data_IF_279431874152
#
_entry.id   IF_279431874152
#
_cell.length_a   1.000
_cell.length_b   1.000
_cell.length_c   1.000
_cell.angle_alpha   90.00
_cell.angle_beta   90.00
_cell.angle_gamma   90.00
#
_symmetry.space_group_name_H-M   'P 1'
#
loop_
_entity.id
_entity.type
_entity.pdbx_description
1 polymer ?
#
# COMPACT_ATOMS: atom_id res chain seq x y z
N UNK A 1 18.26 6.39 1.20
CA UNK A 1 16.79 6.02 1.77
C UNK A 1 17.22 5.52 2.88
N UNK A 2 17.51 6.28 4.27
CA UNK A 2 18.48 6.04 5.58
C UNK A 2 19.06 7.84 5.94
N UNK A 3 19.58 7.38 7.41
CA UNK A 3 20.29 8.61 7.60
C UNK A 3 21.40 9.35 7.24
N UNK A 4 20.87 10.40 6.59
CA UNK A 4 21.96 11.79 6.50
C UNK A 4 22.89 12.51 7.03
N UNK A 5 22.60 12.08 8.60
CA UNK A 5 23.52 12.19 9.37
C UNK A 5 25.10 12.38 8.86
N UNK A 6 25.66 10.99 8.34
CA UNK A 6 26.92 10.20 8.23
C UNK A 6 27.19 11.24 6.60
N UNK A 7 26.62 11.77 5.79
CA UNK A 7 26.69 12.36 4.74
C UNK A 7 27.85 14.00 4.79
N UNK A 8 28.81 13.91 3.88
CA UNK A 8 29.40 15.38 4.21
C UNK A 8 29.73 15.88 3.20
N UNK A 9 30.01 17.27 3.09
CA UNK A 9 30.30 17.94 1.31
C UNK A 9 31.25 17.70 1.12
N UNK A 10 31.23 17.21 -0.12
CA UNK A 10 32.50 16.66 -0.88
C UNK A 10 32.55 14.96 -1.02
N UNK A 11 31.75 14.11 0.21
CA UNK A 11 32.06 12.71 -0.38
C UNK A 11 31.07 12.51 -1.67
N UNK A 12 32.29 11.42 -2.00
CA UNK A 12 31.79 11.03 -3.49
C UNK A 12 30.89 9.92 -3.31
N UNK A 13 30.14 9.61 -4.35
CA UNK A 13 29.06 8.83 -5.01
C UNK A 13 29.46 8.20 -5.51
N UNK A 14 28.83 6.84 -5.56
CA UNK A 14 28.96 5.64 -6.51
C UNK A 14 27.79 5.26 -7.04
N UNK A 15 27.48 5.33 -8.58
CA UNK A 15 26.04 5.06 -9.21
C UNK A 15 26.32 3.24 -9.36
N UNK A 16 24.92 2.79 -8.30
CA UNK A 16 25.00 1.18 -8.56
C UNK A 16 24.35 0.84 -9.86
N UNK A 17 24.27 1.56 -10.97
CA UNK A 17 23.81 0.90 -12.11
C UNK A 17 22.86 -0.16 -12.15
N UNK A 18 22.20 0.06 -11.41
CA UNK A 18 20.87 -0.81 -10.88
C UNK A 18 19.69 0.09 -10.94
N UNK A 19 18.39 0.19 -11.28
CA UNK A 19 17.43 0.51 -11.38
C UNK A 19 16.76 0.40 -9.61
N UNK A 20 15.91 1.04 -8.92
CA UNK A 20 15.10 0.54 -7.95
C UNK A 20 14.23 -0.62 -8.39
N UNK A 21 15.13 -1.30 -7.15
CA UNK A 21 14.51 -3.07 -7.03
C UNK A 21 14.37 -3.05 -5.39
N UNK A 22 13.18 -3.78 -5.64
CA UNK A 22 12.92 -4.88 -3.72
C UNK A 22 13.37 -6.21 -4.21
N UNK A 23 13.10 -6.66 -2.93
CA UNK A 23 13.31 -8.47 -3.06
C UNK A 23 11.96 -8.84 -2.97
N UNK A 24 11.30 -10.09 -3.62
CA UNK A 24 10.37 -10.96 -4.04
C UNK A 24 10.19 -12.11 -3.19
N UNK A 25 9.52 -12.02 -2.61
CA UNK A 25 9.54 -14.12 -1.74
C UNK A 25 8.30 -13.81 -1.06
N UNK A 26 8.02 -15.34 -0.80
CA UNK A 26 6.57 -15.38 -0.10
C UNK A 26 7.40 -15.42 1.25
N UNK A 27 7.80 -15.38 1.81
CA UNK A 27 8.97 -15.21 3.11
C UNK A 27 8.57 -13.91 3.61
N UNK A 28 7.57 -13.08 3.36
CA UNK A 28 7.29 -11.62 3.53
C UNK A 28 5.89 -11.64 3.90
N UNK A 29 5.02 -13.09 4.12
CA UNK A 29 4.12 -13.43 4.97
C UNK A 29 4.66 -13.48 6.79
N UNK A 30 3.47 -12.78 7.08
CA UNK A 30 3.60 -12.49 8.69
C UNK A 30 5.17 -11.51 9.15
N UNK A 31 5.69 -10.62 8.41
CA UNK A 31 6.75 -9.86 8.60
C UNK A 31 6.25 -8.26 8.52
N UNK A 32 6.42 -8.11 9.51
CA UNK A 32 6.90 -6.18 9.53
C UNK A 32 8.32 -5.90 8.74
N UNK A 33 7.55 -4.94 7.50
CA UNK A 33 8.88 -4.54 6.87
C UNK A 33 8.98 -2.72 6.46
N UNK A 34 9.86 -2.48 6.47
CA UNK A 34 10.15 -1.13 6.09
C UNK A 34 10.23 -0.68 4.38
N UNK A 35 9.86 0.59 4.11
CA UNK A 35 9.88 0.29 2.57
C UNK A 35 10.65 0.29 1.98
N UNK A 36 11.72 -0.02 2.08
CA UNK A 36 12.94 -0.94 1.21
C UNK A 36 12.74 -2.70 1.78
N UNK A 37 11.40 -3.02 2.04
CA UNK A 37 11.37 -4.28 2.53
C UNK A 37 12.77 -4.94 3.41
N UNK A 38 12.75 -4.37 4.34
CA UNK A 38 14.08 -4.79 5.44
C UNK A 38 12.93 -5.25 6.62
N UNK A 39 12.75 -6.20 7.39
CA UNK A 39 11.79 -6.25 8.50
C UNK A 39 12.27 -5.19 9.60
N UNK A 40 11.40 -5.31 10.28
CA UNK A 40 11.52 -4.09 11.68
C UNK A 40 10.86 -5.32 12.71
N UNK A 41 10.33 -5.96 12.32
CA UNK A 41 9.49 -6.97 13.72
C UNK A 41 10.86 -8.20 14.75
N UNK A 42 11.70 -7.74 14.19
CA UNK A 42 13.09 -8.46 15.29
C UNK A 42 13.33 -9.80 15.02
N UNK A 43 12.06 -10.44 13.85
CA UNK A 43 12.25 -11.49 13.71
C UNK A 43 13.11 -12.69 12.75
N UNK A 44 14.53 -11.74 12.74
CA UNK A 44 15.60 -12.03 11.90
C UNK A 44 15.19 -11.72 10.57
N UNK A 45 16.62 -11.85 9.82
CA UNK A 45 16.04 -11.55 8.05
C UNK A 45 15.80 -12.25 7.02
N UNK A 46 14.75 -11.94 6.42
CA UNK A 46 14.23 -12.81 5.36
C UNK A 46 14.76 -12.89 4.28
N UNK A 47 14.44 -14.32 3.93
CA UNK A 47 15.65 -15.04 2.47
C UNK A 47 14.46 -14.28 0.76
N UNK A 48 15.29 -13.70 0.27
CA UNK A 48 14.78 -13.52 -0.68
C UNK A 48 16.03 -13.94 -1.88
N UNK A 49 15.01 -14.42 -3.24
CA UNK A 49 16.12 -14.63 -4.32
C UNK A 49 15.92 -14.16 -5.57
N UNK A 50 14.35 -13.24 -5.67
CA UNK A 50 14.04 -12.91 -6.54
C UNK A 50 14.02 -10.99 -6.56
N UNK A 51 14.73 -10.74 -7.69
CA UNK A 51 14.43 -8.93 -7.40
C UNK A 51 13.29 -8.70 -8.44
N UNK A 52 12.39 -7.76 -7.59
CA UNK A 52 10.89 -6.76 -8.59
C UNK A 52 12.02 -5.25 -8.77
N UNK A 53 11.13 -4.75 -9.89
CA UNK A 53 11.46 -2.99 -10.29
C UNK A 53 10.20 -2.99 -9.36
N UNK A 54 10.72 -1.74 -8.79
CA UNK A 54 9.38 -0.82 -7.86
C UNK A 54 8.50 -0.33 -8.55
N UNK A 55 8.88 0.55 -9.97
CA UNK A 55 8.04 0.97 -10.89
C UNK A 55 7.96 0.04 -12.26
N UNK A 56 7.13 -0.63 -12.03
CA UNK A 56 6.36 -1.77 -12.97
C UNK A 56 5.72 -1.21 -14.41
N UNK A 57 5.59 -1.27 -14.89
CA UNK A 57 4.38 -1.42 -15.99
C UNK A 57 3.19 -2.12 -15.55
N UNK A 58 2.20 -0.83 -15.57
CA UNK A 58 0.95 -1.55 -15.54
C UNK A 58 0.14 -2.76 -16.39
N UNK A 59 -0.82 -3.38 -15.74
CA UNK A 59 -1.57 -4.28 -16.92
C UNK A 59 -2.12 -3.62 -17.82
N UNK A 60 -1.84 -3.54 -19.15
CA UNK A 60 -3.33 -2.94 -20.16
C UNK A 60 -4.14 -3.51 -20.25
N UNK A 61 -5.24 -2.82 -21.09
CA UNK A 61 -6.64 -3.31 -21.31
C UNK A 61 -6.90 -4.65 -21.68
N UNK A 62 -5.66 -5.00 -22.53
CA UNK A 62 -6.10 -6.42 -23.05
C UNK A 62 -5.85 -7.58 -22.23
N UNK A 63 -4.77 -6.93 -21.19
CA UNK A 63 -4.57 -8.17 -19.95
C UNK A 63 -5.39 -7.86 -18.72
N UNK A 64 -6.02 -7.36 -19.02
CA UNK A 64 -7.19 -7.34 -18.11
C UNK A 64 -8.72 -8.07 -17.97
N UNK A 65 -9.20 -8.28 -17.00
CA UNK A 65 -10.58 -9.37 -17.47
C UNK A 65 -11.63 -8.02 -16.46
N UNK A 66 -12.92 -8.47 -16.61
CA UNK A 66 -13.77 -7.86 -15.96
C UNK A 66 -13.74 -8.44 -14.49
N UNK A 67 -13.89 -7.74 -13.50
CA UNK A 67 -14.49 -7.92 -11.90
C UNK A 67 -15.82 -8.97 -11.67
N UNK A 68 -15.31 -10.22 -11.64
CA UNK A 68 -16.75 -11.11 -11.69
C UNK A 68 -16.84 -11.93 -9.85
N UNK A 69 -15.50 -11.91 -9.35
CA UNK A 69 -15.64 -12.46 -7.83
C UNK A 69 -15.47 -10.82 -6.74
N UNK A 70 -16.40 -11.50 -6.08
CA UNK A 70 -16.77 -10.57 -5.02
C UNK A 70 -15.53 -10.74 -3.74
N UNK A 71 -15.35 -9.61 -3.25
CA UNK A 71 -14.29 -9.59 -2.20
C UNK A 71 -15.06 -9.36 -1.14
N UNK A 72 -15.41 -10.26 0.09
CA UNK A 72 -16.51 -9.69 1.11
C UNK A 72 -15.17 -9.60 2.18
N UNK A 73 -16.12 -7.86 2.47
CA UNK A 73 -15.38 -6.91 3.50
C UNK A 73 -15.73 -7.78 5.57
N UNK A 74 -17.14 -8.66 5.22
CA UNK A 74 -17.70 -8.78 6.35
C UNK A 74 -18.62 -7.68 7.09
N UNK A 75 -18.75 -6.21 6.30
CA UNK A 75 -19.29 -5.57 6.89
C UNK A 75 -20.57 -5.42 5.90
N UNK A 76 -21.83 -5.48 6.57
CA UNK A 76 -23.19 -5.70 5.41
C UNK A 76 -23.80 -4.57 4.93
N UNK A 77 -23.22 -3.41 5.63
CA UNK A 77 -23.20 -2.15 5.09
C UNK A 77 -22.34 -2.08 3.58
N UNK A 78 -21.34 -2.53 3.43
CA UNK A 78 -20.68 -2.17 2.60
C UNK A 78 -20.78 -3.80 1.89
N UNK A 79 -21.10 -4.60 2.27
CA UNK A 79 -20.83 -6.04 1.26
C UNK A 79 -23.01 -5.73 0.35
N UNK A 80 -23.36 -4.68 0.58
CA UNK A 80 -25.28 -4.97 0.40
C UNK A 80 -24.77 -3.40 -0.46
N UNK A 81 -24.38 -2.36 0.05
CA UNK A 81 -24.40 -0.86 -0.56
C UNK A 81 -23.30 -0.75 -1.47
N UNK A 82 -22.08 -1.13 -1.21
CA UNK A 82 -20.81 -0.72 -2.10
C UNK A 82 -20.46 -1.75 -2.07
N UNK A 83 -20.67 -3.29 -2.97
CA UNK A 83 -20.18 -4.28 -2.77
C UNK A 83 -18.80 -4.14 -3.48
N UNK A 84 -17.44 -4.64 -3.09
CA UNK A 84 -16.24 -4.63 -3.16
C UNK A 84 -15.86 -5.55 -4.28
N UNK A 85 -15.06 -5.77 -5.54
CA UNK A 85 -15.01 -6.52 -6.59
C UNK A 85 -13.43 -7.24 -6.29
N UNK A 86 -13.32 -8.57 -6.29
CA UNK A 86 -11.76 -8.69 -6.86
C UNK A 86 -10.40 -8.21 -8.08
N UNK A 87 -9.85 -7.37 -7.80
CA UNK A 87 -9.56 -6.33 -8.50
C UNK A 87 -9.48 -5.00 -8.69
N UNK A 88 -10.69 -4.63 -7.85
CA UNK A 88 -11.31 -3.39 -7.90
C UNK A 88 -10.51 -2.39 -6.99
N UNK A 89 -10.81 -1.23 -6.88
CA UNK A 89 -9.69 0.04 -6.00
C UNK A 89 -10.61 0.75 -5.64
N UNK A 90 -11.22 0.79 -4.55
CA UNK A 90 -12.13 1.24 -3.41
C UNK A 90 -11.57 2.35 -2.46
N UNK A 91 -11.98 3.46 -2.69
CA UNK A 91 -11.65 4.50 -1.83
C UNK A 91 -12.62 4.60 -0.57
N UNK A 92 -11.56 4.60 0.50
CA UNK A 92 -12.26 4.48 2.26
C UNK A 92 -11.75 6.12 2.23
N UNK A 93 -12.65 6.88 2.13
CA UNK A 93 -12.62 8.52 2.55
C UNK A 93 -13.18 9.24 3.51
N UNK A 94 -12.87 9.83 4.54
CA UNK A 94 -13.07 10.61 5.38
C UNK A 94 -12.81 11.18 6.38
N UNK A 95 -13.20 11.63 7.36
CA UNK A 95 -12.40 12.89 8.31
C UNK A 95 -11.81 12.06 9.66
N UNK A 96 -10.57 12.42 10.41
CA UNK A 96 -10.09 12.21 11.07
C UNK A 96 -10.65 11.22 12.23
N UNK A 97 -10.10 9.70 12.52
CA UNK A 97 -11.11 9.29 13.37
C UNK A 97 -12.67 8.99 13.54
N UNK A 98 -12.79 8.57 12.03
CA UNK A 98 -14.36 8.05 11.50
C UNK A 98 -14.23 6.94 11.37
N UNK A 99 -13.53 5.99 11.93
CA UNK A 99 -13.40 4.11 11.92
C UNK A 99 -12.43 3.64 10.50
N UNK A 100 -11.83 4.89 9.45
CA UNK A 100 -11.43 4.32 8.30
C UNK A 100 -10.09 3.17 8.51
N UNK A 101 -9.67 3.05 9.40
CA UNK A 101 -8.43 2.00 9.61
C UNK A 101 -9.41 0.91 10.06
N UNK A 102 -10.20 1.05 10.70
CA UNK A 102 -11.37 -0.10 11.35
C UNK A 102 -11.83 -1.06 9.93
N UNK A 103 -12.45 -0.34 8.99
CA UNK A 103 -12.78 -0.99 7.96
C UNK A 103 -11.94 -1.85 7.22
N UNK A 104 -11.05 -0.70 7.40
CA UNK A 104 -9.60 -1.60 6.66
C UNK A 104 -9.13 -2.84 7.43
N UNK A 105 -9.17 -2.94 8.72
CA UNK A 105 -8.76 -3.91 9.40
C UNK A 105 -9.79 -5.27 9.10
N UNK A 106 -11.02 -4.59 9.62
CA UNK A 106 -11.89 -5.82 9.61
C UNK A 106 -11.86 -6.67 7.94
N UNK A 107 -11.77 -5.67 6.72
CA UNK A 107 -11.81 -6.36 5.91
C UNK A 107 -10.63 -7.41 5.90
N UNK A 108 -9.79 -7.06 6.50
CA UNK A 108 -8.17 -7.72 6.43
C UNK A 108 -8.44 -9.55 7.50
N UNK A 109 -9.48 -8.90 8.52
CA UNK A 109 -9.66 -9.83 9.63
C UNK A 109 -10.49 -11.00 8.52
N UNK A 110 -11.62 -10.89 7.90
CA UNK A 110 -12.50 -11.65 7.29
C UNK A 110 -12.16 -11.75 6.04
N UNK A 111 -10.68 -12.06 5.67
CA UNK A 111 -10.03 -12.69 4.68
C UNK A 111 -9.76 -13.74 4.64
N UNK A 112 -10.01 -14.72 6.47
CA UNK A 112 -9.30 -15.73 6.62
C UNK A 112 -10.40 -16.59 5.88
N UNK A 113 -9.52 -17.77 5.52
CA UNK A 113 -9.89 -18.99 4.63
C UNK A 113 -10.23 -18.18 3.58
N UNK A 114 -10.32 -17.30 2.85
CA UNK A 114 -10.65 -16.57 1.44
C UNK A 114 -9.92 -17.03 0.42
N UNK A 115 -8.61 -17.48 0.61
CA UNK A 115 -7.29 -17.43 -0.34
C UNK A 115 -6.92 -16.30 -0.63
N UNK A 116 -6.66 -14.89 0.47
CA UNK A 116 -6.39 -13.74 -0.52
C UNK A 116 -4.81 -13.18 0.40
N UNK A 117 -3.82 -12.78 -0.39
CA UNK A 117 -2.90 -12.42 0.72
C UNK A 117 -3.42 -10.70 0.74
N UNK A 118 -2.96 -10.42 2.26
CA UNK A 118 -3.46 -9.19 2.64
C UNK A 118 -2.01 -8.25 2.54
N UNK A 119 -2.22 -7.14 2.50
CA UNK A 119 -0.89 -5.97 2.39
C UNK A 119 -1.41 -4.65 2.85
N UNK A 120 -0.86 -4.55 4.64
CA UNK A 120 -1.32 -3.16 5.38
C UNK A 120 -0.16 -2.68 5.11
N UNK A 121 -0.49 -1.72 4.24
CA UNK A 121 0.69 -0.25 4.20
C UNK A 121 0.42 0.86 5.27
N UNK A 122 1.21 1.42 5.67
CA UNK A 122 1.05 2.47 6.87
C UNK A 122 1.85 3.00 6.37
N UNK A 123 1.42 4.54 5.91
CA UNK A 123 2.69 5.28 5.23
C UNK A 123 1.99 6.90 6.70
N UNK A 124 3.53 7.12 7.26
CA UNK A 124 3.22 7.76 8.31
C UNK A 124 2.28 7.91 9.19
N UNK A 125 2.01 6.36 10.31
CA UNK A 125 1.72 6.56 10.95
C UNK A 125 2.15 6.47 12.42
N UNK A 126 1.53 6.82 13.68
CA UNK A 126 2.50 6.58 14.97
C UNK A 126 2.91 5.27 14.94
N UNK A 127 3.77 4.73 15.57
CA UNK A 127 4.13 3.35 16.02
C UNK A 127 3.59 2.86 16.77
N UNK A 128 3.05 3.53 17.55
CA UNK A 128 1.79 2.86 19.05
C UNK A 128 0.87 2.33 17.89
N UNK A 129 0.19 2.89 17.08
CA UNK A 129 -0.83 2.71 16.59
C UNK A 129 -0.98 1.62 15.59
N UNK A 130 0.39 1.60 15.08
CA UNK A 130 0.89 0.48 14.20
C UNK A 130 0.54 -0.61 14.99
N UNK A 131 1.57 -0.76 15.97
CA UNK A 131 1.51 -1.72 17.26
C UNK A 131 0.31 -2.76 17.52
N UNK A 132 -0.73 -1.54 17.75
CA UNK A 132 -2.06 -2.18 18.04
C UNK A 132 -2.56 -2.79 17.05
N UNK A 133 -2.54 -2.25 15.75
CA UNK A 133 -3.00 -2.90 14.19
C UNK A 133 -2.12 -4.72 13.92
N UNK A 134 -1.04 -4.47 14.35
CA UNK A 134 0.02 -6.10 14.19
C UNK A 134 -0.74 -6.82 15.08
N UNK A 135 -0.89 -6.06 16.52
CA UNK A 135 -1.55 -6.98 17.59
C UNK A 135 -2.76 -7.57 17.27
N UNK A 136 -3.74 -6.76 16.94
CA UNK A 136 -5.05 -7.33 16.50
C UNK A 136 -4.51 -8.55 15.52
N UNK A 137 -4.28 -8.24 14.44
CA UNK A 137 -3.75 -9.37 13.53
C UNK A 137 -3.39 -10.69 14.28
N UNK A 138 -2.15 -10.42 15.05
CA UNK A 138 -1.78 -11.60 15.60
C UNK A 138 -2.73 -12.71 16.20
N UNK A 139 -3.57 -11.92 17.26
CA UNK A 139 -4.92 -12.31 18.29
C UNK A 139 -5.54 -12.92 17.80
N UNK A 140 -5.69 -12.49 16.07
CA UNK A 140 -6.86 -13.04 15.16
C UNK A 140 -6.06 -13.81 14.20
N UNK A 141 -5.06 -14.33 14.23
CA UNK A 141 -4.48 -15.68 13.04
C UNK A 141 -4.19 -14.23 11.54
N UNK A 142 -4.73 -13.38 11.68
CA UNK A 142 -4.57 -12.65 10.43
C UNK A 142 -3.20 -12.32 10.00
N UNK A 143 -2.20 -12.71 11.08
CA UNK A 143 -0.96 -12.53 10.32
C UNK A 143 0.10 -13.73 9.49
N UNK A 144 -0.60 -14.87 9.41
CA UNK A 144 -0.19 -15.93 8.70
C UNK A 144 -0.68 -15.80 7.13
N UNK A 145 -1.75 -14.69 6.48
CA UNK A 145 -1.85 -14.41 5.24
C UNK A 145 -1.62 -12.77 4.99
N UNK A 146 -0.97 -11.92 6.29
CA UNK A 146 -0.90 -10.55 6.05
C UNK A 146 0.69 -10.03 5.83
N UNK A 147 1.19 -8.99 5.02
CA UNK A 147 2.26 -8.28 5.30
C UNK A 147 1.74 -7.01 5.60
N UNK A 148 2.70 -6.78 6.67
CA UNK A 148 3.05 -5.14 6.71
C UNK A 148 3.72 -4.28 6.84
N UNK A 149 3.77 -3.32 6.06
CA UNK A 149 4.71 -2.16 5.15
C UNK A 149 4.86 -0.87 5.70
N UNK A 150 5.80 -0.36 6.46
CA UNK A 150 5.49 0.84 7.67
C UNK A 150 6.83 1.85 6.73
N UNK A 151 5.97 2.82 6.39
CA UNK A 151 7.02 3.87 5.74
C UNK A 151 6.81 5.33 6.48
N UNK A 152 7.61 6.38 7.14
CA UNK A 152 7.74 7.76 6.83
C UNK A 152 7.58 8.52 5.50
N UNK A 153 6.78 9.66 5.69
CA UNK A 153 6.98 10.73 4.66
C UNK A 153 8.09 11.42 4.79
N UNK A 154 8.74 11.33 3.85
CA UNK A 154 10.12 12.03 4.18
C UNK A 154 10.69 13.23 2.90
N UNK A 155 9.76 13.03 1.54
CA UNK A 155 10.79 13.15 0.23
C UNK A 155 9.86 14.20 -0.93
N UNK A 156 9.22 15.07 -0.29
CA UNK A 156 8.61 16.27 -1.35
C UNK A 156 9.20 17.37 -1.23
N UNK A 157 9.48 18.27 -0.31
CA UNK A 157 9.76 19.54 0.00
C UNK A 157 11.17 19.88 -0.02
N UNK A 158 11.99 19.32 -0.05
CA UNK A 158 13.39 19.29 -0.09
C UNK A 158 13.51 19.24 -1.29
N UNK A 159 13.22 18.61 -2.42
CA UNK A 159 13.18 19.14 -3.74
C UNK A 159 12.34 20.24 -4.19
N UNK A 160 13.54 21.47 -4.44
CA UNK A 160 13.32 22.77 -4.64
C UNK A 160 12.28 22.63 -6.29
N UNK A 161 11.50 21.67 -6.40
CA UNK A 161 10.83 21.50 -7.38
C UNK A 161 9.39 22.70 -7.41
N UNK A 162 9.07 23.41 -8.39
CA UNK A 162 7.96 24.10 -8.45
C UNK A 162 6.95 24.16 -7.45
N UNK A 163 5.96 24.08 -6.52
CA UNK A 163 5.09 23.60 -5.75
C UNK A 163 3.76 24.19 -6.83
N UNK A 164 3.02 23.36 -6.74
CA UNK A 164 1.46 23.46 -7.32
C UNK A 164 0.19 23.94 -6.11
N UNK A 165 -0.60 22.93 -6.61
CA UNK A 165 -1.63 23.62 -5.60
C UNK A 165 -1.38 22.71 -4.11
N UNK A 166 -1.75 23.79 -3.04
CA UNK A 166 -1.68 23.18 -1.71
C UNK A 166 -0.28 22.48 -1.03
N UNK A 167 0.97 22.96 -1.86
CA UNK A 167 2.18 22.75 -1.74
C UNK A 167 2.85 21.29 -2.11
N UNK A 168 1.97 20.61 -3.54
CA UNK A 168 2.03 19.31 -4.08
C UNK A 168 2.57 19.56 -5.24
N UNK A 169 3.43 18.63 -5.62
CA UNK A 169 4.12 18.75 -6.99
C UNK A 169 3.50 18.68 -7.64
N UNK A 170 3.67 18.93 -9.34
CA UNK A 170 2.75 18.65 -10.16
C UNK A 170 2.44 17.07 -10.73
N UNK A 171 3.41 16.60 -10.44
CA UNK A 171 3.21 15.22 -10.82
C UNK A 171 2.16 13.99 -9.83
N UNK A 172 1.90 14.60 -8.48
CA UNK A 172 1.43 13.56 -7.61
C UNK A 172 -0.06 12.58 -8.51
N UNK A 173 -0.43 13.42 -8.88
CA UNK A 173 -1.87 12.89 -9.14
C UNK A 173 -1.25 11.51 -10.24
N UNK A 174 -0.11 11.79 -11.08
CA UNK A 174 0.46 10.70 -12.04
C UNK A 174 0.95 9.24 -10.66
N UNK A 175 1.66 9.94 -9.78
CA UNK A 175 2.03 8.92 -8.59
C UNK A 175 0.47 7.95 -8.10
N UNK A 176 -0.05 8.69 -7.84
CA UNK A 176 -1.70 8.23 -7.05
C UNK A 176 -2.14 7.33 -8.33
N UNK A 177 -2.59 7.75 -9.81
CA UNK A 177 -2.84 7.07 -10.23
C UNK A 177 -2.25 5.64 -10.95
N UNK A 178 -0.56 5.97 -11.06
CA UNK A 178 0.29 5.21 -11.63
C UNK A 178 0.44 3.90 -10.56
N UNK A 179 0.01 4.27 -9.01
CA UNK A 179 0.21 3.37 -8.09
C UNK A 179 -1.33 2.50 -8.28
N UNK A 180 -2.27 2.78 -8.48
CA UNK A 180 -3.50 2.42 -8.45
C UNK A 180 -3.78 1.50 -9.21
N UNK A 181 -3.47 2.44 -10.70
CA UNK A 181 -3.77 1.23 -11.89
C UNK A 181 -3.15 -0.21 -12.29
N UNK A 182 -1.85 -0.26 -11.13
CA UNK A 182 -1.63 -1.83 -11.16
C UNK A 182 -2.64 -3.03 -10.39
N UNK A 183 -3.60 -2.24 -9.92
CA UNK A 183 -4.80 -3.10 -9.05
C UNK A 183 -5.70 -3.39 -9.81
N UNK A 184 -5.36 -4.31 -10.67
CA UNK A 184 -6.79 -5.02 -11.39
C UNK A 184 -6.35 -6.70 -11.19
N UNK A 185 -7.78 -7.32 -11.92
CA UNK A 185 -7.64 -8.53 -11.90
C UNK A 185 -7.31 -9.13 -13.90
N UNK A 186 -6.72 -9.80 -13.37
CA UNK A 186 -5.86 -9.94 -15.03
C UNK A 186 -6.22 -10.98 -16.14
N UNK A 187 -6.06 -11.19 -17.11
CA UNK A 187 -6.79 -11.82 -18.28
C UNK A 187 -6.66 -13.62 -17.97
N UNK A 188 -7.69 -14.53 -18.34
CA UNK A 188 -7.12 -15.85 -18.05
C UNK A 188 -6.13 -16.90 -18.72
N UNK A 189 -5.40 -15.65 -19.57
CA UNK A 189 -3.69 -16.20 -20.36
C UNK A 189 -2.93 -15.73 -19.19
N UNK A 190 -2.98 -14.79 -18.13
CA UNK A 190 -1.75 -14.49 -16.98
C UNK A 190 -2.58 -14.94 -15.57
N UNK A 191 -3.31 -15.97 -15.80
CA UNK A 191 -4.12 -16.53 -14.44
C UNK A 191 -4.47 -16.27 -13.98
N UNK A 192 -5.35 -15.32 -14.21
CA UNK A 192 -6.54 -14.83 -13.25
C UNK A 192 -5.87 -14.51 -12.29
N UNK A 193 -4.94 -14.08 -11.73
CA UNK A 193 -4.53 -12.98 -10.26
C UNK A 193 -5.05 -11.93 -10.53
N UNK A 194 -5.64 -11.40 -9.04
CA UNK A 194 -6.10 -9.92 -8.99
C UNK A 194 -5.33 -8.87 -7.73
N UNK A 195 -5.20 -8.42 -8.04
CA UNK A 195 -4.91 -7.06 -6.95
C UNK A 195 -6.29 -6.24 -6.74
N UNK A 196 -6.63 -6.15 -5.31
CA UNK A 196 -7.53 -5.29 -4.86
C UNK A 196 -7.06 -3.88 -3.88
N UNK A 197 -7.28 -2.94 -4.33
CA UNK A 197 -7.04 -1.58 -3.70
C UNK A 197 -7.87 -0.67 -2.75
N UNK A 198 -7.49 -0.70 -1.45
CA UNK A 198 -8.50 -0.22 -0.49
C UNK A 198 -7.33 0.99 0.05
N UNK A 199 -7.61 2.11 -1.15
CA UNK A 199 -6.81 3.43 -0.27
C UNK A 199 -7.17 4.20 0.61
N UNK A 200 -7.30 4.76 1.77
CA UNK A 200 -7.66 5.93 2.35
C UNK A 200 -6.95 6.99 2.52
N UNK A 201 -8.08 8.01 2.51
CA UNK A 201 -7.33 9.41 2.46
C UNK A 201 -8.19 9.92 3.54
N UNK A 202 -7.65 10.84 4.43
CA UNK A 202 -8.42 11.74 4.97
C UNK A 202 -8.52 13.07 4.57
N UNK A 203 -9.47 13.47 5.15
CA UNK A 203 -10.31 14.88 4.64
C UNK A 203 -9.87 15.75 5.95
N UNK A 204 -10.24 17.06 6.06
CA UNK A 204 -10.14 17.64 7.06
C UNK A 204 -11.26 18.14 7.20
N UNK A 205 -12.31 18.54 8.09
CA UNK A 205 -13.77 18.73 8.11
C UNK A 205 -14.91 18.44 7.32
N UNK A 206 -14.44 17.65 6.50
CA UNK A 206 -15.37 17.20 5.37
C UNK A 206 -15.12 17.70 4.32
N UNK A 207 -13.98 18.28 3.97
CA UNK A 207 -13.66 18.62 2.63
C UNK A 207 -13.28 17.22 1.67
N UNK A 208 -14.18 17.04 0.56
CA UNK A 208 -13.75 16.08 -0.73
C UNK A 208 -13.36 16.94 -1.30
N UNK A 209 -13.54 18.64 -1.44
CA UNK A 209 -13.10 19.40 -2.92
C UNK A 209 -11.77 19.60 -2.38
N UNK A 210 -10.96 19.17 -1.58
CA UNK A 210 -9.45 19.62 -1.22
C UNK A 210 -8.87 18.35 -2.33
N UNK A 211 -7.50 19.48 -2.61
CA UNK A 211 -6.70 18.67 -4.08
C UNK A 211 -6.83 17.20 -4.12
N UNK A 212 -6.29 16.44 -2.77
CA UNK A 212 -5.56 15.01 -2.73
C UNK A 212 -7.00 14.41 -2.86
N UNK A 213 -8.02 14.41 -1.91
CA UNK A 213 -9.46 13.91 -2.17
C UNK A 213 -10.12 14.02 -3.70
N UNK A 214 -9.81 14.74 -4.06
CA UNK A 214 -10.39 14.88 -5.63
C UNK A 214 -10.02 14.03 -7.22
N UNK A 215 -8.49 13.61 -6.68
CA UNK A 215 -7.78 13.11 -7.20
C UNK A 215 -7.60 11.82 -7.49
#
# INVERSE_FOLDING_TARGET
MGDSLMIQKGSSVKGIGRITQIPESESYLGRVVNALVKPTDCRGKISASKLWLIESTTLGIISRRSMYEPLQTGLITIDSMAPIGRGQRELIIGDRQTGKTAIATDTILNQMGQNVICVYVAIDQKTSSMAQVVTTFQEWGAMEYTIVAQTYLQMSLLFRRPPSREAYPEDVFYLHSHLLERAAKSSSSLGEGSMTALPIVETQLGDVLAYIPTN
#
